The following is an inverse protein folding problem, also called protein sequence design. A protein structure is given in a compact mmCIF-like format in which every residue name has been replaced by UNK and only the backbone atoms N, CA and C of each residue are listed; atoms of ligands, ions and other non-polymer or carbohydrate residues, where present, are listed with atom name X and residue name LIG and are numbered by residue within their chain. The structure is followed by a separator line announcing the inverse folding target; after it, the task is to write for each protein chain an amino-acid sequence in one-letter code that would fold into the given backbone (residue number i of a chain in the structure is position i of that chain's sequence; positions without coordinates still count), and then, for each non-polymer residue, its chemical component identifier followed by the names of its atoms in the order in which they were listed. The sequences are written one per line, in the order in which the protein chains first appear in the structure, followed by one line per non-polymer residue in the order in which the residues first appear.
data_IF_397254368643
#
_entry.id   IF_397254368643
#
_cell.length_a   1.000
_cell.length_b   1.000
_cell.length_c   1.000
_cell.angle_alpha   90.00
_cell.angle_beta   90.00
_cell.angle_gamma   90.00
#
_symmetry.space_group_name_H-M   'P 1'
#
loop_
_entity.id
_entity.type
_entity.pdbx_description
1 polymer ?
#
# COMPACT_ATOMS: atom_id res chain seq x y z
N UNK A 1 17.68 -18.52 -6.12
CA UNK A 1 16.21 -17.70 -6.90
C UNK A 1 16.28 -16.77 -5.62
N UNK A 2 15.50 -15.36 -6.51
CA UNK A 2 16.19 -14.22 -5.96
C UNK A 2 14.48 -14.18 -4.73
N UNK A 3 15.21 -14.00 -3.56
CA UNK A 3 14.01 -13.94 -2.46
C UNK A 3 13.14 -12.36 -3.15
N UNK A 4 11.99 -12.30 -3.48
CA UNK A 4 11.24 -11.26 -4.01
C UNK A 4 10.92 -10.85 -2.34
N UNK A 5 11.41 -10.39 -1.82
CA UNK A 5 11.22 -9.61 -0.67
C UNK A 5 9.79 -9.11 -0.13
N UNK A 6 9.03 -9.79 0.21
CA UNK A 6 7.77 -9.22 0.88
C UNK A 6 7.13 -7.98 1.22
N UNK A 7 7.15 -7.12 0.75
CA UNK A 7 6.91 -5.83 1.40
C UNK A 7 5.72 -5.84 2.47
N UNK A 8 6.45 -4.65 3.82
CA UNK A 8 5.63 -4.89 5.24
C UNK A 8 5.96 -3.35 5.48
N UNK A 9 5.02 -3.18 5.85
CA UNK A 9 5.08 -1.60 7.11
C UNK A 9 6.04 -2.02 8.11
N UNK A 10 7.18 -0.99 8.18
CA UNK A 10 7.91 -1.18 9.35
C UNK A 10 7.30 -0.84 10.89
N UNK A 11 7.93 -1.42 11.83
CA UNK A 11 7.62 -2.29 13.22
C UNK A 11 7.19 -0.70 13.86
N UNK A 12 7.48 0.28 13.44
CA UNK A 12 7.92 1.93 14.29
C UNK A 12 6.16 2.67 13.06
N UNK A 13 5.89 1.88 12.46
CA UNK A 13 4.72 2.46 11.40
C UNK A 13 3.36 2.03 12.04
N UNK A 14 2.57 3.30 12.36
CA UNK A 14 0.97 2.83 13.00
C UNK A 14 0.31 3.06 11.88
N UNK A 15 -0.70 2.61 11.83
CA UNK A 15 -1.60 2.55 10.43
C UNK A 15 -3.08 3.06 11.20
N UNK A 16 -3.70 4.27 11.52
CA UNK A 16 -5.23 3.91 11.89
C UNK A 16 -5.97 4.30 10.41
N UNK A 17 -7.62 3.84 10.50
CA UNK A 17 -8.48 4.04 9.37
C UNK A 17 -9.03 5.52 10.11
N UNK A 18 -9.34 6.19 9.25
CA UNK A 18 -10.74 7.23 9.85
C UNK A 18 -11.30 8.29 8.74
N UNK A 19 -12.39 8.95 8.91
CA UNK A 19 -13.32 9.36 8.43
C UNK A 19 -12.58 9.71 6.87
N UNK A 20 -11.57 10.44 6.63
CA UNK A 20 -10.49 11.55 5.93
C UNK A 20 -9.91 10.52 5.41
N UNK A 21 -10.08 9.15 5.66
CA UNK A 21 -8.55 7.74 4.84
C UNK A 21 -7.85 7.69 6.05
N UNK A 22 -7.21 7.10 5.10
CA UNK A 22 -6.23 6.68 6.13
C UNK A 22 -4.65 6.99 6.65
N UNK A 23 -4.27 6.71 8.00
CA UNK A 23 -3.62 8.16 8.92
C UNK A 23 -2.31 7.24 8.93
N UNK A 24 -1.50 7.33 8.46
CA UNK A 24 0.28 6.77 8.97
C UNK A 24 1.06 7.72 9.75
N UNK A 25 1.56 7.05 10.70
CA UNK A 25 2.41 7.53 11.19
C UNK A 25 3.54 6.74 11.84
N UNK A 26 4.80 7.30 11.03
CA UNK A 26 6.31 6.68 11.30
C UNK A 26 7.06 7.47 12.51
N UNK A 27 7.01 6.90 13.63
CA UNK A 27 7.17 7.22 14.87
C UNK A 27 8.80 7.98 15.34
N UNK A 28 9.54 7.43 14.40
CA UNK A 28 11.02 7.59 14.64
C UNK A 28 11.37 9.30 13.94
N UNK A 29 10.83 9.54 13.19
CA UNK A 29 10.73 10.48 12.13
C UNK A 29 9.75 11.86 12.33
N UNK A 30 8.45 11.11 13.27
CA UNK A 30 7.32 12.01 13.93
C UNK A 30 6.27 12.41 12.76
N UNK A 31 6.65 11.56 11.37
CA UNK A 31 5.93 12.37 9.96
C UNK A 31 4.61 11.38 10.25
N UNK A 32 3.42 12.36 9.63
CA UNK A 32 2.56 11.67 9.72
C UNK A 32 2.02 12.06 8.00
N UNK A 33 1.20 11.20 7.26
CA UNK A 33 0.71 10.61 6.37
C UNK A 33 -0.35 10.66 6.03
N UNK A 34 -1.01 11.41 5.35
CA UNK A 34 -2.84 10.86 4.80
C UNK A 34 -2.91 10.12 3.16
N UNK A 35 -3.18 8.75 3.44
CA UNK A 35 -3.59 7.79 2.18
C UNK A 35 -4.66 8.18 1.46
N UNK A 36 -4.51 8.71 -0.25
CA UNK A 36 -5.54 8.75 -0.27
C UNK A 36 -6.87 7.30 -0.71
N UNK A 37 -7.74 6.85 -1.20
CA UNK A 37 -8.10 5.76 -1.47
C UNK A 37 -7.49 4.31 -2.34
N UNK A 38 -6.81 4.74 -2.97
CA UNK A 38 -5.38 3.44 -3.90
C UNK A 38 -4.74 3.27 -2.86
N UNK A 39 -3.86 4.16 -2.15
CA UNK A 39 -2.99 3.99 -1.23
C UNK A 39 -3.25 3.71 0.23
N UNK A 40 -4.79 3.80 0.65
CA UNK A 40 -5.56 3.30 1.93
C UNK A 40 -5.42 1.41 1.04
N UNK A 41 -6.26 1.34 0.12
CA UNK A 41 -6.52 -0.05 -0.37
C UNK A 41 -5.08 -1.14 -0.19
N UNK A 42 -4.06 -0.33 -0.99
CA UNK A 42 -2.65 -1.07 -1.16
C UNK A 42 -2.19 -1.09 0.61
N UNK A 43 -2.37 -0.23 1.22
CA UNK A 43 -2.10 -0.51 3.07
C UNK A 43 -2.33 -1.45 3.39
N UNK A 44 -3.82 -1.60 3.19
CA UNK A 44 -4.87 -2.82 3.23
C UNK A 44 -4.67 -4.09 3.36
N UNK A 45 -4.48 -4.37 1.61
CA UNK A 45 -3.64 -5.40 1.38
C UNK A 45 -2.39 -6.23 1.48
N UNK A 46 -1.59 -5.23 1.80
CA UNK A 46 -0.04 -5.33 2.49
C UNK A 46 -0.25 -6.06 4.17
N UNK A 47 -1.01 -5.73 4.54
CA UNK A 47 -1.36 -5.79 5.91
C UNK A 47 -2.04 -7.05 5.74
N UNK A 48 -3.15 -7.55 5.13
CA UNK A 48 -3.29 -8.83 4.62
C UNK A 48 -2.50 -9.84 4.26
N UNK A 49 -1.08 -9.42 4.16
CA UNK A 49 -0.19 -10.23 3.64
C UNK A 49 0.04 -10.61 2.08
N UNK A 50 -0.66 -9.86 1.08
CA UNK A 50 -0.51 -10.12 -0.26
C UNK A 50 1.13 -9.07 -0.78
N UNK A 51 1.78 -9.63 -2.07
CA UNK A 51 2.62 -9.29 -2.20
C UNK A 51 1.88 -8.32 -3.68
N UNK A 52 3.46 -7.27 -4.18
CA UNK A 52 3.21 -6.69 -5.01
C UNK A 52 2.58 -6.82 -6.36
N UNK A 53 2.61 -8.08 -6.76
CA UNK A 53 2.50 -8.12 -8.38
C UNK A 53 0.85 -8.70 -7.40
N UNK A 54 -0.44 -9.42 -5.99
CA UNK A 54 -1.29 -9.33 -6.37
C UNK A 54 -1.75 -8.34 -5.80
N UNK A 55 -1.27 -7.24 -5.40
CA UNK A 55 -1.70 -6.04 -5.46
C UNK A 55 -1.96 -5.10 -6.75
N UNK A 56 -0.72 -5.24 -7.66
CA UNK A 56 -1.23 -4.58 -8.59
C UNK A 56 -2.26 -5.29 -9.73
N UNK A 57 -2.20 -6.96 -9.78
CA UNK A 57 -3.70 -7.64 -10.56
C UNK A 57 -4.84 -7.57 -9.68
N UNK A 58 -4.63 -6.67 -8.81
CA UNK A 58 -5.72 -6.81 -8.05
C UNK A 58 -6.62 -5.31 -8.40
N UNK A 59 -5.86 -4.19 -8.09
CA UNK A 59 -6.05 -2.99 -8.56
C UNK A 59 -6.57 -2.71 -10.13
N UNK A 60 -5.66 -3.55 -10.82
CA UNK A 60 -5.70 -3.23 -11.98
C UNK A 60 -7.56 -3.70 -12.47
N UNK A 61 -7.83 -4.98 -12.33
CA UNK A 61 -8.65 -5.18 -12.58
C UNK A 61 -10.58 -4.34 -11.66
N UNK A 62 -10.00 -4.24 -10.82
CA UNK A 62 -10.85 -3.46 -10.09
C UNK A 62 -11.44 -1.68 -10.34
N UNK A 63 -9.95 -1.37 -10.81
CA UNK A 63 -10.07 0.46 -11.30
C UNK A 63 -10.11 0.05 -13.37
N UNK A 64 -10.00 -1.07 -13.98
CA UNK A 64 -10.28 -1.35 -15.33
C UNK A 64 -9.09 -1.05 -15.88
N UNK A 65 -8.27 -0.85 -15.55
CA UNK A 65 -6.70 -0.31 -16.11
C UNK A 65 -5.75 -1.44 -16.52
N UNK A 66 -4.98 -0.96 -17.37
CA UNK A 66 -3.72 -1.84 -17.80
C UNK A 66 -2.59 -2.23 -16.36
N UNK A 67 -2.30 -2.96 -16.17
CA UNK A 67 -1.06 -3.62 -14.98
C UNK A 67 -0.05 -2.48 -15.17
N UNK A 68 0.04 -2.20 -16.35
CA UNK A 68 1.64 -1.49 -15.92
C UNK A 68 1.59 -0.33 -15.56
N UNK A 69 0.01 0.53 -15.74
CA UNK A 69 -0.28 1.94 -15.70
C UNK A 69 -0.71 2.01 -13.99
N UNK A 70 -1.23 0.35 -13.22
CA UNK A 70 -1.24 0.63 -12.10
C UNK A 70 0.29 0.10 -11.37
N UNK A 71 0.70 -0.58 -11.72
CA UNK A 71 2.43 -0.94 -11.39
C UNK A 71 3.05 0.82 -11.16
N UNK A 72 2.54 1.74 -12.60
CA UNK A 72 3.72 2.57 -11.88
C UNK A 72 2.85 3.97 -10.66
N UNK A 73 1.19 3.80 -10.49
CA UNK A 73 1.37 3.89 -9.07
C UNK A 73 1.60 3.24 -8.09
N UNK A 74 1.62 1.97 -7.80
CA UNK A 74 2.18 1.59 -7.02
C UNK A 74 3.50 1.44 -6.40
N UNK A 75 4.37 1.90 -7.49
CA UNK A 75 5.55 1.30 -7.24
C UNK A 75 6.02 3.59 -6.97
N UNK A 76 5.22 4.23 -6.76
CA UNK A 76 5.79 5.74 -6.49
C UNK A 76 5.62 6.14 -5.27
#
# INVERSE_FOLDING_TARGET
MENASKLRLAEHVKVKHEKCGTVVFEAVSERIYIANETATKIISMLREGKDLKDIITSLSREYNVDEEAMAGDVYQ
#
